data_IF_645679485227
#
_entry.id   IF_645679485227
#
_cell.length_a   1.000
_cell.length_b   1.000
_cell.length_c   1.000
_cell.angle_alpha   90.00
_cell.angle_beta   90.00
_cell.angle_gamma   90.00
#
_symmetry.space_group_name_H-M   'P 1'
#
loop_
_entity.id
_entity.type
_entity.pdbx_description
1 polymer ?
#
# COMPACT_ATOMS: atom_id res chain seq x y z
N UNK A 1 -4.82 -15.74 -11.70
CA UNK A 1 -4.76 -16.58 -10.25
C UNK A 1 -4.19 -15.54 -9.34
N UNK A 2 -5.03 -15.02 -8.91
CA UNK A 2 -5.04 -13.78 -7.98
C UNK A 2 -4.17 -14.21 -6.41
N UNK A 3 -3.21 -13.70 -5.85
CA UNK A 3 -2.43 -13.32 -4.63
C UNK A 3 -2.43 -12.71 -3.87
N UNK A 4 -2.22 -12.86 -2.22
CA UNK A 4 -2.56 -11.52 -1.71
C UNK A 4 -0.63 -11.83 -1.21
N UNK A 5 -0.58 -10.67 -0.94
CA UNK A 5 1.04 -10.36 -0.44
C UNK A 5 1.07 -9.46 0.62
N UNK A 6 1.70 -9.46 1.70
CA UNK A 6 1.95 -8.93 2.31
C UNK A 6 2.94 -7.68 2.16
N UNK A 7 2.53 -6.80 2.57
CA UNK A 7 3.00 -5.34 2.37
C UNK A 7 3.55 -4.55 3.35
N UNK A 8 4.67 -4.45 3.74
CA UNK A 8 5.13 -3.22 5.02
C UNK A 8 5.45 -2.03 4.77
N UNK A 9 5.92 -1.53 3.36
CA UNK A 9 6.56 -0.27 3.46
C UNK A 9 5.60 0.81 2.98
N UNK A 10 5.36 1.96 3.61
CA UNK A 10 4.67 2.57 3.98
C UNK A 10 5.69 4.50 3.20
N UNK A 11 6.06 4.22 2.11
CA UNK A 11 6.73 5.19 1.54
C UNK A 11 7.43 5.01 0.54
N UNK A 12 7.86 5.68 -0.21
CA UNK A 12 8.48 5.79 -1.86
C UNK A 12 10.00 4.77 -1.55
N UNK A 13 10.95 4.74 -2.36
CA UNK A 13 12.10 4.64 -2.78
C UNK A 13 12.59 5.09 -3.42
N UNK A 14 13.59 6.35 -2.62
CA UNK A 14 14.43 7.50 -4.24
C UNK A 14 15.32 6.99 -4.76
N UNK A 15 15.40 7.09 -6.02
CA UNK A 15 16.03 6.81 -6.98
C UNK A 15 17.19 8.01 -7.57
N UNK A 16 16.52 9.06 -7.76
CA UNK A 16 17.34 10.34 -8.08
C UNK A 16 17.61 11.40 -6.46
N UNK A 17 18.97 11.52 -6.34
CA UNK A 17 19.19 12.74 -4.88
C UNK A 17 19.00 14.13 -4.88
N UNK A 18 18.19 14.21 -6.11
CA UNK A 18 17.51 15.82 -6.48
C UNK A 18 15.96 14.99 -6.28
N UNK A 19 15.14 14.06 -6.19
CA UNK A 19 13.93 14.28 -5.78
C UNK A 19 12.99 13.92 -6.40
N UNK A 20 13.46 13.89 -7.88
CA UNK A 20 13.01 13.76 -9.00
C UNK A 20 12.00 12.86 -9.49
N UNK A 21 12.50 11.59 -9.01
CA UNK A 21 12.01 10.30 -9.32
C UNK A 21 12.23 9.18 -7.93
N UNK A 22 11.15 9.00 -7.52
CA UNK A 22 10.62 7.85 -6.43
C UNK A 22 10.16 6.62 -6.60
N UNK A 23 10.59 5.33 -6.46
CA UNK A 23 10.00 3.99 -6.65
C UNK A 23 8.92 4.29 -5.64
N UNK A 24 7.72 3.38 -6.19
CA UNK A 24 6.38 3.44 -5.50
C UNK A 24 6.83 1.88 -4.44
N UNK A 25 6.96 1.50 -3.28
CA UNK A 25 7.03 1.07 -2.77
C UNK A 25 6.14 0.76 -1.72
N UNK A 26 5.19 1.66 -1.78
CA UNK A 26 3.88 1.23 -1.07
C UNK A 26 2.76 0.70 -1.26
N UNK A 27 2.80 0.13 -3.07
CA UNK A 27 1.28 -0.11 -3.34
C UNK A 27 0.30 0.57 -4.04
N UNK A 28 0.06 1.50 -3.26
CA UNK A 28 -1.04 2.23 -3.78
C UNK A 28 -0.78 3.36 -4.84
N UNK A 29 0.18 3.51 -5.52
CA UNK A 29 0.36 4.59 -6.32
C UNK A 29 -1.12 4.18 -7.75
N UNK A 30 -1.49 5.13 -8.29
CA UNK A 30 -1.90 5.14 -9.37
C UNK A 30 -0.62 5.23 -10.72
N UNK A 31 0.51 5.53 -10.70
CA UNK A 31 1.35 5.79 -11.50
C UNK A 31 2.70 4.79 -11.38
N UNK A 32 2.27 3.45 -10.74
CA UNK A 32 3.29 2.41 -10.79
C UNK A 32 4.10 2.03 -12.12
N UNK A 33 5.18 2.24 -12.05
CA UNK A 33 6.21 2.57 -10.96
C UNK A 33 6.31 3.43 -9.66
N UNK A 34 5.94 4.78 -10.17
CA UNK A 34 6.95 5.94 -9.85
C UNK A 34 5.75 5.86 -8.40
N UNK A 35 6.42 6.22 -7.56
CA UNK A 35 5.37 7.10 -6.77
C UNK A 35 4.59 8.64 -7.18
N UNK A 36 3.49 8.49 -7.08
CA UNK A 36 2.81 9.62 -6.91
C UNK A 36 2.22 10.71 -5.92
N UNK A 37 2.68 10.24 -4.76
CA UNK A 37 2.18 10.48 -3.69
C UNK A 37 0.94 9.62 -2.60
N UNK A 38 0.20 9.06 -3.27
CA UNK A 38 -1.22 7.74 -2.68
C UNK A 38 0.05 7.24 -1.16
N UNK A 39 0.79 7.02 -1.35
CA UNK A 39 1.69 6.68 0.06
C UNK A 39 1.31 7.26 1.47
N UNK A 40 0.53 8.42 1.13
CA UNK A 40 0.32 9.14 2.12
C UNK A 40 -0.65 8.97 2.85
N UNK A 41 -1.88 8.08 2.53
CA UNK A 41 -2.60 7.27 3.00
C UNK A 41 -2.51 5.80 3.93
N UNK A 42 -0.93 5.64 4.46
CA UNK A 42 -0.69 5.13 5.16
C UNK A 42 -0.24 5.47 6.26
N UNK A 43 -0.50 7.11 6.09
CA UNK A 43 0.26 8.09 7.37
C UNK A 43 0.04 8.05 9.04
N UNK A 44 -1.42 7.23 8.81
CA UNK A 44 -2.30 7.40 9.99
C UNK A 44 -2.76 5.70 10.42
N UNK A 45 -1.98 5.14 9.90
CA UNK A 45 -1.70 3.16 10.15
C UNK A 45 -1.34 3.36 11.50
N UNK A 46 -2.32 2.51 12.46
CA UNK A 46 -1.43 1.67 13.21
C UNK A 46 -0.92 0.51 13.60
N UNK A 47 -1.19 -0.58 14.43
CA UNK A 47 -0.44 -1.92 14.71
C UNK A 47 -1.21 -2.90 13.83
N UNK A 48 -2.25 -2.52 13.34
CA UNK A 48 -3.08 -3.27 12.48
C UNK A 48 -3.00 -3.35 11.29
N UNK A 49 -3.56 -4.25 10.20
CA UNK A 49 -3.40 -5.00 9.13
C UNK A 49 -4.36 -4.21 8.67
N UNK A 50 -4.29 -3.50 7.05
CA UNK A 50 -5.66 -3.19 6.68
C UNK A 50 -5.21 -3.25 4.94
N UNK A 51 -6.58 -3.83 4.45
CA UNK A 51 -6.79 -3.74 2.86
C UNK A 51 -7.49 -2.89 2.34
N UNK A 52 -6.38 -2.28 1.51
CA UNK A 52 -7.01 -1.17 0.31
C UNK A 52 -8.08 -1.96 -0.56
N UNK A 53 -9.43 -1.14 -0.55
CA UNK A 53 -10.37 -1.68 -1.52
C UNK A 53 -10.46 -0.86 -2.34
N UNK A 54 -10.48 -0.58 -3.85
CA UNK A 54 -10.28 -0.02 -4.51
C UNK A 54 -11.14 1.08 -5.09
N UNK A 55 -12.76 0.13 -4.68
CA UNK A 55 -14.48 0.60 -4.91
C UNK A 55 -14.57 1.54 -4.09
N UNK A 56 -14.42 1.73 -3.09
CA UNK A 56 -14.88 3.00 -2.24
C UNK A 56 -13.93 4.51 -2.26
N UNK A 57 -14.50 5.81 -2.65
CA UNK A 57 -13.76 6.51 -2.27
C UNK A 57 -13.97 7.57 -0.97
N UNK A 58 -14.61 6.78 -0.30
CA UNK A 58 -14.81 7.59 1.09
C UNK A 58 -13.84 6.65 2.50
N UNK A 59 -13.92 5.47 1.87
CA UNK A 59 -13.14 4.61 2.91
C UNK A 59 -12.19 3.64 2.06
N UNK A 60 -11.17 3.91 1.69
CA UNK A 60 -10.45 3.49 0.54
C UNK A 60 -9.28 1.95 1.05
N UNK A 61 -9.75 2.05 2.49
CA UNK A 61 -9.18 0.88 3.26
C UNK A 61 -10.09 0.54 4.54
N UNK A 62 -9.93 -1.06 4.92
CA UNK A 62 -10.35 -1.94 5.94
C UNK A 62 -9.43 -2.49 6.81
N UNK A 63 -9.98 -2.24 8.00
CA UNK A 63 -9.09 -3.09 9.24
C UNK A 63 -9.54 -4.98 8.45
N UNK A 64 -8.22 -5.43 8.72
CA UNK A 64 -8.20 -7.23 8.63
C UNK A 64 -8.73 -6.96 10.54
N UNK A 65 -9.38 -8.09 10.89
CA UNK A 65 -10.00 -8.98 12.00
C UNK A 65 -8.87 -10.37 12.03
N UNK A 66 -8.91 -10.68 10.63
CA UNK A 66 -7.95 -12.18 10.55
C UNK A 66 -7.91 -12.64 9.48
N UNK A 67 -6.89 -13.38 9.26
CA UNK A 67 -6.27 -13.72 7.82
C UNK A 67 -6.72 -15.73 7.79
N UNK A 68 -7.33 -16.07 7.48
CA UNK A 68 -7.27 -17.44 7.44
C UNK A 68 -7.20 -18.48 6.47
N UNK A 69 -5.85 -18.88 6.58
CA UNK A 69 -5.34 -20.15 5.49
C UNK A 69 -6.02 -21.28 5.73
N UNK A 70 -6.23 -21.81 4.48
CA UNK A 70 -6.99 -22.86 4.45
C UNK A 70 -5.85 -23.80 4.93
N UNK A 71 -6.01 -24.83 6.17
CA UNK A 71 -5.31 -26.19 6.24
C UNK A 71 -4.66 -27.14 5.18
N UNK A 72 -3.08 -27.55 4.83
CA UNK A 72 -2.55 -28.13 4.37
C UNK A 72 -3.18 -28.82 3.49
#
# INVERSE_FOLDING_TARGET
MAREVTHEATGPEMIDPDGQAAICMCGLSDDVPLCDGSHAATGDEGDAVYKYEGDDDENPRHEISEIVYTDE
#
